data_IF_210004153453
#
_entry.id   IF_210004153453
#
_cell.length_a   1.000
_cell.length_b   1.000
_cell.length_c   1.000
_cell.angle_alpha   90.00
_cell.angle_beta   90.00
_cell.angle_gamma   90.00
#
_symmetry.space_group_name_H-M   'P 1'
#
loop_
_entity.id
_entity.type
_entity.pdbx_description
1 polymer ?
#
# COMPACT_ATOMS: atom_id res chain seq x y z
N UNK A 1 -7.55 39.57 0.56
CA UNK A 1 -6.68 39.83 2.02
C UNK A 1 -5.82 38.59 1.71
N UNK A 2 -6.48 36.94 1.75
CA UNK A 2 -6.07 35.56 1.59
C UNK A 2 -4.88 35.69 0.85
N UNK A 3 -5.04 35.71 -0.65
CA UNK A 3 -4.02 35.91 -1.75
C UNK A 3 -2.70 36.74 -1.14
N UNK A 4 -3.21 37.72 -0.65
CA UNK A 4 -1.64 38.70 0.15
C UNK A 4 -0.88 38.25 1.22
N UNK A 5 -1.40 37.66 1.64
CA UNK A 5 -0.69 36.66 3.19
C UNK A 5 -0.09 35.67 2.43
N UNK A 6 -0.68 34.72 1.39
CA UNK A 6 -0.09 33.83 1.04
C UNK A 6 0.71 34.19 0.15
N UNK A 7 1.07 35.73 -0.26
CA UNK A 7 1.95 35.91 -1.68
C UNK A 7 3.51 34.77 -1.50
N UNK A 8 4.16 35.38 -0.32
CA UNK A 8 5.13 34.08 -0.47
C UNK A 8 5.82 32.76 -0.69
N UNK A 9 4.64 32.25 0.02
CA UNK A 9 4.19 31.24 -0.17
C UNK A 9 3.93 30.40 -1.75
N UNK A 10 3.18 31.25 -2.78
CA UNK A 10 3.02 31.19 -4.03
C UNK A 10 4.43 31.06 -4.59
N UNK A 11 4.63 32.08 -4.70
CA UNK A 11 6.23 32.53 -5.06
C UNK A 11 7.52 31.75 -4.67
N UNK A 12 7.02 31.39 -3.53
CA UNK A 12 8.28 29.97 -3.32
C UNK A 12 7.24 28.61 -4.41
N UNK A 13 6.78 28.40 -4.43
CA UNK A 13 6.13 26.90 -4.72
C UNK A 13 5.82 27.77 -6.31
N UNK A 14 5.98 28.69 -7.33
CA UNK A 14 6.59 29.20 -8.62
C UNK A 14 8.00 28.75 -8.28
N UNK A 15 8.95 28.99 -7.69
CA UNK A 15 10.37 28.96 -7.73
C UNK A 15 10.56 27.09 -7.61
N UNK A 16 10.18 26.47 -7.31
CA UNK A 16 10.16 25.09 -7.06
C UNK A 16 9.50 24.40 -8.58
N UNK A 17 8.48 25.35 -8.61
CA UNK A 17 7.76 24.67 -9.96
C UNK A 17 9.05 24.80 -11.17
N UNK A 18 9.61 26.06 -11.39
CA UNK A 18 10.47 26.17 -12.26
C UNK A 18 11.26 25.63 -11.73
N UNK A 19 12.38 25.16 -10.90
CA UNK A 19 13.28 24.14 -10.97
C UNK A 19 13.22 22.66 -11.34
N UNK A 20 12.03 22.07 -11.27
CA UNK A 20 11.34 20.95 -11.14
C UNK A 20 11.10 21.27 -12.65
N UNK A 21 10.42 21.66 -13.59
CA UNK A 21 10.50 21.62 -15.18
C UNK A 21 11.42 21.85 -15.89
N UNK A 22 12.52 22.72 -15.04
CA UNK A 22 14.16 22.42 -15.59
C UNK A 22 14.63 21.30 -15.50
N UNK A 23 14.67 20.35 -14.35
CA UNK A 23 14.90 19.11 -14.11
C UNK A 23 14.42 18.03 -15.25
N UNK A 24 13.08 18.17 -14.90
CA UNK A 24 11.89 17.42 -16.43
C UNK A 24 12.34 17.58 -17.27
N UNK A 25 12.55 18.95 -17.97
CA UNK A 25 13.20 18.88 -19.59
C UNK A 25 14.71 18.47 -19.98
N UNK A 26 15.92 18.48 -19.24
CA UNK A 26 17.21 18.06 -18.99
C UNK A 26 16.95 15.97 -18.51
N UNK A 27 16.79 15.69 -17.79
CA UNK A 27 16.23 14.30 -17.50
C UNK A 27 14.58 14.13 -18.16
N UNK A 28 14.59 13.80 -19.47
CA UNK A 28 13.00 13.19 -19.86
C UNK A 28 13.14 11.31 -19.29
N UNK A 29 14.36 11.12 -19.75
CA UNK A 29 13.83 9.69 -18.37
C UNK A 29 13.11 8.91 -17.15
N UNK A 30 13.14 10.42 -16.12
CA UNK A 30 12.37 10.54 -15.55
C UNK A 30 10.66 10.66 -15.26
N UNK A 31 10.07 10.58 -16.85
CA UNK A 31 9.09 10.41 -17.11
C UNK A 31 8.41 8.98 -17.14
N UNK A 32 9.61 8.04 -17.41
CA UNK A 32 8.96 6.71 -17.48
C UNK A 32 9.60 5.92 -15.84
N UNK A 33 9.56 6.42 -15.04
CA UNK A 33 9.82 6.20 -13.80
C UNK A 33 8.40 5.71 -12.79
N UNK A 34 6.92 6.30 -13.24
CA UNK A 34 5.64 6.64 -13.17
C UNK A 34 5.01 5.22 -13.60
N UNK A 35 6.00 4.94 -15.05
CA UNK A 35 5.18 4.03 -16.02
C UNK A 35 5.24 3.08 -15.55
N UNK A 36 7.03 2.97 -15.16
CA UNK A 36 7.62 1.64 -14.47
C UNK A 36 7.22 1.46 -13.26
N UNK A 37 6.72 2.05 -12.50
CA UNK A 37 6.41 2.22 -11.17
C UNK A 37 4.78 1.15 -11.62
N UNK A 38 3.92 1.56 -12.60
CA UNK A 38 2.63 1.03 -12.77
C UNK A 38 2.71 -0.02 -12.99
N UNK A 39 3.90 -0.33 -14.01
CA UNK A 39 4.01 -1.76 -14.77
C UNK A 39 4.76 -2.78 -13.62
N UNK A 40 5.62 -2.57 -12.75
CA UNK A 40 5.85 -3.60 -11.49
C UNK A 40 4.59 -3.54 -10.41
N UNK A 41 3.45 -2.82 -10.30
CA UNK A 41 2.46 -3.02 -9.24
C UNK A 41 1.58 -3.66 -10.09
N UNK A 42 1.34 -3.51 -11.39
CA UNK A 42 0.38 -4.57 -11.84
C UNK A 42 0.94 -5.38 -11.99
N UNK A 43 2.04 -6.53 -12.37
CA UNK A 43 3.29 -7.64 -12.66
C UNK A 43 2.69 -8.39 -11.00
N UNK A 44 3.30 -7.75 -10.15
CA UNK A 44 2.89 -7.73 -8.64
C UNK A 44 1.21 -8.07 -8.28
N UNK A 45 0.37 -6.94 -8.53
CA UNK A 45 -1.26 -7.83 -8.45
C UNK A 45 -1.35 -8.78 -8.69
N UNK A 46 -0.93 -8.89 -10.24
CA UNK A 46 -1.44 -10.32 -11.10
C UNK A 46 -0.78 -11.55 -10.16
N UNK A 47 0.76 -11.69 -9.84
CA UNK A 47 1.08 -12.61 -9.23
C UNK A 47 0.32 -13.03 -7.77
N UNK A 48 0.20 -11.82 -7.13
CA UNK A 48 -0.58 -11.95 -5.82
C UNK A 48 -1.86 -12.55 -5.89
N UNK A 49 -2.83 -11.74 -6.78
CA UNK A 49 -4.30 -12.69 -7.11
C UNK A 49 -3.94 -14.10 -7.40
N UNK A 50 -2.91 -14.50 -8.36
CA UNK A 50 -2.80 -15.95 -8.46
C UNK A 50 -2.70 -16.83 -7.58
N UNK A 51 -1.92 -16.73 -6.45
CA UNK A 51 -1.81 -16.95 -5.17
C UNK A 51 -2.53 -17.07 -4.25
N UNK A 52 -3.40 -15.37 -4.26
CA UNK A 52 -5.00 -15.37 -3.69
C UNK A 52 -5.81 -16.80 -4.05
N UNK A 53 -5.57 -16.97 -5.33
CA UNK A 53 -6.71 -17.83 -5.99
C UNK A 53 -6.41 -18.99 -5.48
N UNK A 54 -4.93 -19.39 -5.48
CA UNK A 54 -4.45 -20.76 -5.58
C UNK A 54 -4.63 -21.22 -3.61
N UNK A 55 -4.81 -20.28 -2.44
CA UNK A 55 -5.12 -20.43 -1.30
C UNK A 55 -6.41 -20.40 -1.27
N UNK A 56 -6.89 -19.87 -1.78
CA UNK A 56 -8.47 -20.24 -1.58
C UNK A 56 -9.58 -21.11 -2.52
N UNK A 57 -8.81 -21.76 -3.50
CA UNK A 57 -8.71 -23.24 -3.56
C UNK A 57 -8.28 -24.34 -2.80
N UNK A 58 -7.14 -23.72 -1.61
CA UNK A 58 -6.80 -24.92 -1.06
C UNK A 58 -7.66 -25.24 0.16
N UNK A 59 -9.02 -24.39 0.48
CA UNK A 59 -10.31 -24.82 1.25
C UNK A 59 -10.54 -26.36 0.86
N UNK A 60 -10.84 -27.05 1.85
CA UNK A 60 -11.81 -28.59 2.38
C UNK A 60 -12.80 -28.22 1.90
N UNK A 61 -13.63 -28.46 1.17
CA UNK A 61 -15.39 -28.42 1.81
C UNK A 61 -15.16 -29.60 2.21
N UNK A 62 -16.31 -28.92 3.54
CA UNK A 62 -16.71 -29.85 4.81
C UNK A 62 -18.79 -29.70 4.49
N UNK A 63 -19.17 -31.21 3.84
CA UNK A 63 -20.58 -31.01 3.83
C UNK A 63 -20.77 -31.14 5.40
N UNK A 64 -21.88 -30.40 5.41
CA UNK A 64 -22.49 -30.13 6.59
C UNK A 64 -23.15 -31.23 7.09
N UNK A 65 -22.74 -32.72 7.27
CA UNK A 65 -23.34 -33.73 7.60
C UNK A 65 -23.62 -34.29 9.06
N UNK A 66 -24.42 -33.01 9.87
CA UNK A 66 -24.73 -32.55 10.84
C UNK A 66 -26.30 -32.45 10.73
N UNK A 67 -26.53 -32.54 9.66
CA UNK A 67 -28.18 -32.47 9.75
C UNK A 67 -28.11 -33.21 10.32
N UNK A 68 -29.24 -33.84 11.54
CA UNK A 68 -29.87 -34.66 11.99
C UNK A 68 -31.08 -35.69 11.36
N UNK A 69 -31.05 -36.90 11.09
CA UNK A 69 -31.45 -37.65 10.73
C UNK A 69 -32.87 -37.38 10.07
N UNK A 70 -34.20 -36.28 11.15
CA UNK A 70 -35.19 -35.65 10.55
C UNK A 70 -34.76 -34.64 9.84
N UNK A 71 -34.01 -33.80 9.47
CA UNK A 71 -33.66 -32.75 8.18
C UNK A 71 -33.56 -33.68 7.02
N UNK A 72 -33.38 -34.70 6.58
CA UNK A 72 -32.93 -35.18 5.83
C UNK A 72 -34.30 -35.66 5.45
N UNK A 73 -35.62 -36.24 6.08
CA UNK A 73 -36.70 -36.92 5.40
C UNK A 73 -37.44 -35.19 4.97
N UNK A 74 -37.26 -34.21 5.67
CA UNK A 74 -38.30 -33.37 5.40
C UNK A 74 -37.72 -32.59 4.16
N UNK A 75 -36.57 -32.64 3.25
CA UNK A 75 -35.59 -31.96 2.33
C UNK A 75 -35.96 -32.89 1.26
N UNK A 76 -36.41 -34.59 1.53
CA UNK A 76 -36.28 -35.31 0.39
C UNK A 76 -37.65 -35.20 0.08
N UNK A 77 -39.02 -34.59 0.44
CA UNK A 77 -39.99 -34.15 -0.54
C UNK A 77 -40.18 -32.75 -1.21
N UNK A 78 -39.02 -32.36 -0.86
CA UNK A 78 -39.03 -30.65 -2.00
C UNK A 78 -37.68 -30.95 -3.17
N UNK A 79 -38.00 -32.25 -4.04
CA UNK A 79 -36.48 -32.14 -4.81
C UNK A 79 -36.84 -30.97 -6.10
N UNK A 80 -36.08 -29.75 -6.20
CA UNK A 80 -35.48 -29.39 -6.70
C UNK A 80 -34.58 -27.98 -6.64
N UNK A 81 -33.33 -28.30 -6.39
CA UNK A 81 -32.08 -27.77 -6.30
C UNK A 81 -32.10 -27.27 -5.12
N UNK A 82 -31.77 -28.09 -3.72
CA UNK A 82 -31.25 -27.76 -2.81
C UNK A 82 -29.44 -27.53 -3.06
N UNK A 83 -29.38 -26.43 -3.34
CA UNK A 83 -27.71 -25.96 -3.01
C UNK A 83 -27.33 -25.82 -1.71
N UNK A 84 -27.10 -27.20 -1.10
CA UNK A 84 -26.53 -27.14 0.11
C UNK A 84 -25.11 -26.45 0.76
N UNK A 85 -25.65 -25.41 1.53
CA UNK A 85 -24.39 -24.40 1.68
C UNK A 85 -23.33 -25.06 2.04
N UNK A 86 -22.44 -25.22 1.41
CA UNK A 86 -21.38 -25.68 1.52
C UNK A 86 -20.40 -24.96 2.63
N UNK A 87 -19.63 -24.96 3.34
CA UNK A 87 -18.99 -24.33 4.64
C UNK A 87 -17.36 -24.48 3.98
N UNK A 88 -16.72 -23.98 3.36
CA UNK A 88 -15.32 -24.07 3.07
C UNK A 88 -14.77 -23.58 4.67
N UNK A 89 -13.74 -24.94 5.10
CA UNK A 89 -13.30 -24.98 6.14
C UNK A 89 -11.71 -24.90 6.31
N UNK A 90 -11.20 -23.59 6.50
CA UNK A 90 -9.77 -23.64 6.26
C UNK A 90 -8.76 -23.79 7.38
N UNK A 91 -8.09 -25.17 7.48
CA UNK A 91 -6.56 -25.39 8.34
C UNK A 91 -6.25 -24.49 9.23
N UNK A 92 -5.87 -24.55 10.05
CA UNK A 92 -5.05 -23.29 11.16
C UNK A 92 -3.82 -22.71 10.51
N UNK A 93 -3.31 -23.48 9.87
CA UNK A 93 -1.79 -23.13 8.89
C UNK A 93 -2.31 -22.37 7.33
N UNK A 94 -3.60 -23.10 6.81
CA UNK A 94 -3.66 -22.06 5.63
C UNK A 94 -3.98 -20.27 5.95
N UNK A 95 -5.07 -20.50 7.14
CA UNK A 95 -5.72 -19.44 7.21
C UNK A 95 -4.55 -18.47 7.79
N UNK A 96 -3.24 -18.75 8.64
CA UNK A 96 -1.73 -18.14 9.29
C UNK A 96 -1.12 -17.76 7.98
N UNK A 97 -1.19 -18.46 6.39
CA UNK A 97 -0.85 -18.35 5.33
C UNK A 97 -1.61 -16.86 4.26
N UNK A 98 -3.02 -17.59 4.70
CA UNK A 98 -3.64 -16.18 4.16
C UNK A 98 -2.97 -14.36 5.06
N UNK A 99 -2.76 -14.77 6.23
CA UNK A 99 -2.75 -13.48 6.80
C UNK A 99 -1.46 -13.22 6.45
N UNK A 100 0.03 -13.92 6.58
CA UNK A 100 1.38 -13.45 5.80
C UNK A 100 0.97 -12.60 4.50
N UNK A 101 0.15 -13.84 3.42
CA UNK A 101 -0.10 -13.17 2.32
C UNK A 101 -0.67 -11.58 2.60
N UNK A 102 -1.54 -11.50 3.03
CA UNK A 102 -2.26 -9.75 2.96
C UNK A 102 -1.06 -9.02 3.56
N UNK A 103 -0.47 -9.13 4.87
CA UNK A 103 0.52 -8.20 4.92
C UNK A 103 1.52 -8.22 3.96
N UNK A 104 2.03 -9.72 3.22
CA UNK A 104 3.24 -9.41 2.65
C UNK A 104 2.55 -8.65 1.25
N UNK A 105 1.35 -8.10 0.70
CA UNK A 105 0.97 -7.52 -0.30
C UNK A 105 1.11 -5.63 0.12
N UNK A 106 0.69 -5.53 1.96
CA UNK A 106 0.84 -4.44 2.10
C UNK A 106 2.32 -4.08 2.44
N UNK A 107 3.35 -4.92 2.71
CA UNK A 107 4.72 -4.39 2.86
C UNK A 107 5.21 -4.22 0.97
N UNK A 108 5.24 -4.91 0.39
CA UNK A 108 5.76 -5.27 -0.53
C UNK A 108 5.15 -3.80 -1.48
N UNK A 109 4.06 -3.60 -1.46
CA UNK A 109 3.55 -2.27 -2.15
C UNK A 109 4.05 -0.72 -1.32
N UNK A 110 4.65 -0.88 0.11
CA UNK A 110 4.75 0.09 0.76
C UNK A 110 6.22 0.35 0.46
N UNK A 111 7.29 -0.61 0.17
CA UNK A 111 8.74 -1.24 -0.65
C UNK A 111 8.90 -0.66 -2.29
N UNK A 112 7.71 -0.83 -2.62
CA UNK A 112 8.09 -0.30 -4.38
C UNK A 112 7.60 1.29 -4.30
N UNK A 113 6.80 1.78 -3.33
CA UNK A 113 6.91 3.47 -3.36
C UNK A 113 8.07 3.70 -3.36
N UNK A 114 8.27 3.39 -1.68
CA UNK A 114 9.59 3.68 -1.26
C UNK A 114 11.00 3.76 -1.74
N UNK A 115 11.25 2.88 -2.96
CA UNK A 115 12.30 2.25 -4.32
C UNK A 115 11.88 3.53 -4.86
N UNK A 116 10.88 3.98 -5.55
CA UNK A 116 10.36 5.02 -6.33
C UNK A 116 10.35 6.43 -6.03
N UNK A 117 10.37 6.70 -4.67
CA UNK A 117 10.55 7.70 -4.20
C UNK A 117 12.12 8.44 -3.80
N UNK A 118 12.86 7.31 -3.47
CA UNK A 118 14.36 7.35 -3.55
C UNK A 118 14.99 7.76 -4.64
N UNK A 119 14.68 6.74 -5.82
CA UNK A 119 14.94 6.98 -7.20
C UNK A 119 14.86 8.77 -7.90
N UNK A 120 13.56 9.25 -7.60
CA UNK A 120 12.56 10.20 -7.73
C UNK A 120 13.97 11.34 -7.18
N UNK A 121 14.21 11.25 -6.35
CA UNK A 121 14.58 12.36 -4.62
C UNK A 121 16.10 12.11 -5.60
N UNK A 122 17.03 10.78 -5.34
CA UNK A 122 18.58 10.67 -6.00
C UNK A 122 19.11 11.15 -7.09
N UNK A 123 17.57 11.09 -8.90
CA UNK A 123 17.98 11.69 -9.69
C UNK A 123 18.03 13.18 -9.60
N UNK A 124 17.03 13.77 -9.15
CA UNK A 124 16.63 15.24 -8.63
C UNK A 124 17.93 15.85 -8.14
N UNK A 125 18.65 15.40 -7.21
CA UNK A 125 19.78 15.81 -6.59
C UNK A 125 20.79 15.62 -7.65
N UNK A 126 21.14 14.68 -7.92
CA UNK A 126 22.41 14.12 -8.71
C UNK A 126 22.26 15.00 -9.73
N UNK A 127 21.08 15.85 -10.42
CA UNK A 127 20.63 16.86 -11.25
C UNK A 127 21.30 18.52 -10.85
N UNK A 128 20.63 18.40 -9.68
CA UNK A 128 21.13 19.74 -8.84
C UNK A 128 22.23 20.34 -8.25
N UNK A 129 23.02 18.62 -8.18
CA UNK A 129 24.44 19.13 -7.81
C UNK A 129 25.57 18.85 -9.23
N UNK A 130 24.65 18.78 -10.41
CA UNK A 130 25.93 18.92 -11.64
C UNK A 130 26.66 19.87 -11.86
N UNK A 131 27.56 19.78 -12.18
CA UNK A 131 27.96 20.68 -12.71
C UNK A 131 27.71 21.02 -14.07
N UNK A 132 27.52 22.54 -14.28
CA UNK A 132 27.20 23.17 -15.64
C UNK A 132 28.34 23.73 -16.27
N UNK A 133 28.53 23.09 -17.03
CA UNK A 133 29.26 23.97 -18.60
C UNK A 133 28.85 24.17 -19.76
N UNK A 134 29.13 25.34 -20.14
CA UNK A 134 28.32 26.09 -20.91
C UNK A 134 27.09 25.96 -21.10
N UNK A 135 26.46 26.51 -20.35
CA UNK A 135 25.00 26.49 -19.91
C UNK A 135 24.22 25.39 -19.71
N UNK A 136 24.88 23.80 -19.84
CA UNK A 136 24.14 22.93 -20.12
C UNK A 136 24.82 22.35 -18.98
N UNK A 137 24.03 20.99 -18.28
CA UNK A 137 24.31 20.54 -16.93
C UNK A 137 24.79 18.89 -17.30
N UNK A 138 26.49 18.40 -16.63
CA UNK A 138 27.04 17.33 -17.51
C UNK A 138 26.44 16.42 -16.49
N UNK A 139 25.56 15.62 -17.34
CA UNK A 139 24.65 14.68 -16.61
C UNK A 139 25.02 12.90 -17.43
N UNK A 140 25.76 12.13 -16.72
CA UNK A 140 25.65 11.02 -17.52
C UNK A 140 24.00 10.10 -16.58
N UNK A 141 23.25 10.10 -17.45
CA UNK A 141 22.04 9.11 -17.25
C UNK A 141 22.07 8.68 -15.79
N UNK A 142 21.42 10.00 -15.13
CA UNK A 142 21.18 9.98 -13.64
C UNK A 142 19.93 8.73 -13.22
N UNK A 143 19.00 8.84 -13.58
CA UNK A 143 17.95 7.54 -13.38
C UNK A 143 18.58 6.59 -13.08
N UNK A 144 19.68 5.98 -14.39
CA UNK A 144 20.22 4.70 -13.82
C UNK A 144 21.16 4.48 -12.88
N UNK A 145 21.83 5.27 -12.35
CA UNK A 145 22.77 5.85 -11.19
C UNK A 145 21.90 5.85 -10.37
N UNK A 146 20.43 6.44 -10.03
CA UNK A 146 20.35 6.39 -8.94
C UNK A 146 19.39 5.26 -8.90
N UNK A 147 18.58 4.13 -9.68
CA UNK A 147 18.65 2.56 -9.87
C UNK A 147 19.45 1.72 -9.03
N UNK A 148 20.68 2.19 -10.10
CA UNK A 148 21.93 0.69 -8.82
C UNK A 148 22.41 1.45 -7.63
N UNK A 149 22.40 3.04 -6.94
CA UNK A 149 22.61 3.23 -6.16
C UNK A 149 21.57 2.76 -4.69
N UNK A 150 19.92 2.70 -5.21
CA UNK A 150 19.11 2.17 -4.33
C UNK A 150 19.30 0.53 -4.57
N UNK A 151 19.55 -0.06 -5.55
CA UNK A 151 19.58 -1.85 -5.39
C UNK A 151 21.21 -2.15 -4.51
N UNK A 152 22.14 -1.38 -4.87
CA UNK A 152 23.06 -1.66 -4.32
C UNK A 152 23.35 -1.07 -2.79
N UNK A 153 23.18 0.01 -2.79
CA UNK A 153 23.95 0.60 -1.51
C UNK A 153 22.30 1.00 -0.37
N UNK A 154 21.54 1.25 -0.87
CA UNK A 154 19.96 1.39 0.17
C UNK A 154 18.97 0.28 0.25
N UNK A 155 19.18 -0.65 -0.44
CA UNK A 155 18.08 -1.36 -0.10
C UNK A 155 17.66 -1.58 0.86
N UNK A 156 18.52 -2.55 1.83
CA UNK A 156 18.07 -2.84 3.14
C UNK A 156 17.42 -1.12 4.39
N UNK A 157 18.23 0.13 3.79
CA UNK A 157 17.24 1.22 4.82
C UNK A 157 15.72 1.26 4.06
N UNK A 158 15.40 0.97 2.42
CA UNK A 158 14.21 0.69 1.90
C UNK A 158 13.49 -0.10 2.28
N UNK A 159 13.67 -1.43 2.35
CA UNK A 159 12.98 -2.62 2.96
C UNK A 159 12.84 -2.72 4.42
N UNK A 160 13.24 -1.73 5.23
CA UNK A 160 13.51 -1.79 6.56
C UNK A 160 12.17 -0.83 6.53
N UNK A 161 12.17 0.61 6.20
CA UNK A 161 11.63 1.47 6.19
C UNK A 161 10.03 1.25 5.51
N UNK A 162 10.06 0.20 4.74
CA UNK A 162 9.21 0.44 4.20
C UNK A 162 7.71 -1.13 5.18
N UNK A 163 8.60 -1.54 5.87
CA UNK A 163 8.67 -2.55 6.79
C UNK A 163 7.68 -2.04 7.58
N UNK A 164 8.07 -0.80 8.26
CA UNK A 164 7.59 -0.04 9.61
C UNK A 164 5.95 0.53 9.04
N UNK A 165 6.50 0.84 7.78
CA UNK A 165 4.97 1.42 7.16
C UNK A 165 4.37 0.49 7.13
N UNK A 166 4.36 -0.56 6.43
CA UNK A 166 3.36 -1.68 6.34
C UNK A 166 2.70 -1.78 7.58
N UNK A 167 3.68 -2.26 8.81
CA UNK A 167 3.48 -2.46 10.26
C UNK A 167 1.85 -1.52 10.43
N UNK A 168 2.34 -0.43 10.65
CA UNK A 168 1.32 0.63 10.67
C UNK A 168 0.10 0.99 9.76
N UNK A 169 0.31 0.52 8.52
CA UNK A 169 -0.81 0.06 7.54
C UNK A 169 -1.66 -0.93 8.03
N UNK A 170 -1.61 -2.41 8.53
CA UNK A 170 -1.80 -3.26 9.02
C UNK A 170 -2.91 -3.40 10.29
N UNK A 171 -1.85 -2.59 11.15
CA UNK A 171 -2.42 -1.61 12.35
C UNK A 171 -3.81 -0.79 12.19
N UNK A 172 -3.04 0.03 11.79
CA UNK A 172 -4.58 0.84 10.90
C UNK A 172 -5.89 0.15 10.61
N UNK A 173 -5.61 -1.34 9.44
CA UNK A 173 -7.09 -1.71 8.87
C UNK A 173 -7.03 -2.35 10.27
N UNK A 174 -6.56 -3.23 10.74
CA UNK A 174 -6.92 -4.13 12.06
C UNK A 174 -8.05 -3.16 12.81
N UNK A 175 -7.43 -1.64 13.18
CA UNK A 175 -8.23 -1.16 14.10
C UNK A 175 -9.61 -0.55 13.42
N UNK A 176 -9.92 -0.44 12.54
CA UNK A 176 -10.57 -0.01 11.27
C UNK A 176 -11.77 -1.25 11.28
N UNK A 177 -11.11 -2.32 11.38
CA UNK A 177 -12.32 -3.38 10.97
C UNK A 177 -12.66 -3.57 12.48
N UNK A 178 -11.88 -3.32 13.33
CA UNK A 178 -12.49 -3.66 14.79
C UNK A 178 -13.52 -2.77 15.21
N UNK A 179 -13.68 -1.44 14.64
CA UNK A 179 -14.27 -0.51 15.06
C UNK A 179 -15.55 -0.93 13.89
N UNK A 180 -15.38 -1.35 12.87
CA UNK A 180 -17.18 -1.49 12.35
C UNK A 180 -17.21 -2.28 12.62
N UNK A 181 -16.90 -3.84 13.39
CA UNK A 181 -17.73 -4.51 13.90
C UNK A 181 -18.25 -4.28 15.13
N UNK A 182 -17.56 -3.71 15.97
CA UNK A 182 -18.60 -2.39 17.09
C UNK A 182 -19.48 -1.85 17.12
N UNK A 183 -19.41 -1.16 15.47
CA UNK A 183 -20.63 0.24 15.29
C UNK A 183 -21.51 -1.12 14.90
N UNK A 184 -21.62 -1.96 14.37
CA UNK A 184 -22.35 -3.47 13.85
C UNK A 184 -23.38 -3.96 14.95
N UNK A 185 -22.34 -4.46 15.80
CA UNK A 185 -22.90 -4.84 17.06
C UNK A 185 -23.92 -3.61 18.12
N UNK A 186 -23.49 -2.36 17.94
CA UNK A 186 -24.12 -1.47 18.87
C UNK A 186 -24.10 -0.25 18.25
N UNK A 187 -25.04 0.01 17.42
CA UNK A 187 -25.19 1.16 16.24
C UNK A 187 -25.45 2.58 16.86
N UNK A 188 -26.16 2.45 18.34
CA UNK A 188 -26.79 3.59 19.09
C UNK A 188 -25.98 4.38 19.87
N UNK A 189 -24.72 3.29 20.47
CA UNK A 189 -23.87 3.84 21.83
C UNK A 189 -22.85 5.36 20.82
N UNK A 190 -23.02 6.01 21.48
CA UNK A 190 -22.25 7.33 21.79
C UNK A 190 -20.90 7.33 22.05
N UNK A 191 -20.72 6.62 22.92
CA UNK A 191 -19.36 6.03 23.50
C UNK A 191 -18.61 5.71 22.31
N UNK A 192 -19.21 3.95 21.49
CA UNK A 192 -18.25 3.66 20.61
C UNK A 192 -18.57 4.71 19.75
N UNK A 193 -18.91 5.77 19.07
CA UNK A 193 -18.59 6.65 18.15
C UNK A 193 -17.53 7.03 18.40
N UNK A 194 -17.59 7.85 19.42
CA UNK A 194 -16.32 9.02 20.06
C UNK A 194 -15.44 7.96 20.23
N UNK A 195 -15.05 6.60 20.88
CA UNK A 195 -13.74 6.08 20.52
C UNK A 195 -13.44 5.85 19.79
N UNK A 196 -14.04 5.10 18.22
CA UNK A 196 -13.79 5.06 16.97
C UNK A 196 -13.12 6.34 16.68
N UNK A 197 -13.51 7.23 16.62
CA UNK A 197 -13.30 9.10 16.01
C UNK A 197 -11.60 8.96 16.58
N UNK A 198 -11.70 8.74 18.15
CA UNK A 198 -10.36 9.27 18.34
C UNK A 198 -9.26 8.16 18.12
N UNK A 199 -9.51 6.90 17.79
CA UNK A 199 -8.74 5.58 17.16
C UNK A 199 -8.22 5.70 15.61
N UNK A 200 -9.30 6.00 15.22
CA UNK A 200 -9.20 6.57 13.88
C UNK A 200 -8.41 7.28 13.44
N UNK A 201 -8.54 8.62 14.41
CA UNK A 201 -7.48 10.18 13.91
C UNK A 201 -6.27 9.43 14.64
N UNK A 202 -5.81 8.89 15.66
CA UNK A 202 -4.84 8.30 16.34
C UNK A 202 -3.89 7.39 15.28
N UNK A 203 -4.37 6.64 14.70
CA UNK A 203 -3.66 5.41 14.08
C UNK A 203 -3.66 6.41 12.25
N UNK A 204 -4.66 7.19 12.14
CA UNK A 204 -4.16 7.95 10.95
C UNK A 204 -2.64 9.53 11.06
N UNK A 205 -3.06 9.60 12.04
CA UNK A 205 -1.45 10.96 13.26
C UNK A 205 -0.76 10.03 12.66
N UNK A 206 -0.45 8.58 13.64
CA UNK A 206 1.05 7.91 13.36
C UNK A 206 1.33 7.47 12.03
N UNK A 207 0.11 7.20 11.27
CA UNK A 207 0.28 6.53 9.52
C UNK A 207 1.52 7.40 9.13
N UNK A 208 0.87 9.22 9.05
CA UNK A 208 0.69 10.04 8.90
C UNK A 208 2.49 10.64 9.31
N UNK A 209 3.01 10.50 10.34
CA UNK A 209 4.14 10.58 10.75
C UNK A 209 5.22 9.63 10.32
N UNK A 210 4.76 8.32 10.32
CA UNK A 210 5.80 7.44 9.75
C UNK A 210 5.76 7.58 8.49
N UNK A 211 5.26 8.21 7.21
CA UNK A 211 5.31 8.10 6.40
C UNK A 211 5.63 9.53 5.87
N UNK A 212 6.09 10.32 6.54
CA UNK A 212 6.98 11.70 7.09
C UNK A 212 8.25 11.34 6.96
N UNK A 213 8.41 10.41 7.84
CA UNK A 213 9.65 10.70 8.83
C UNK A 213 10.32 8.79 7.49
N UNK A 214 10.10 8.73 6.75
CA UNK A 214 10.48 7.26 5.64
C UNK A 214 10.66 8.31 4.30
N UNK A 215 10.09 9.39 3.90
CA UNK A 215 9.92 10.19 2.81
C UNK A 215 11.56 11.02 3.44
N UNK A 216 11.77 11.40 4.63
CA UNK A 216 12.83 12.18 5.07
C UNK A 216 13.99 11.57 4.89
N UNK A 217 13.83 10.29 5.34
CA UNK A 217 15.09 9.05 5.16
C UNK A 217 15.72 8.67 4.11
N UNK A 218 14.91 9.11 2.59
CA UNK A 218 15.17 8.81 1.18
C UNK A 218 16.00 10.32 0.58
#
# INVERSE_FOLDING_TARGET
ALICFMRSRIQFAIAILKEVTGALADMPAMFGLPIFKFALIAIFYILWIAVAGGLASAGTFQDSSNASAVDIVINAKSSVLSVVPQTMKYSESLQQAVYYHMFGMLWVNAFLIAMMNFMVASSFAQWYFAPQENGKKQLKSPVHKAFCLAWTKHMGTMVFGSLIVAIAEAIRRIVDYMIQQAEKQSPDSKVIKCLACILKCLTRCIETCLKYISTQAY
#
